data_IF_010948316178
#
_entry.id   IF_010948316178
#
_cell.length_a   1.000
_cell.length_b   1.000
_cell.length_c   1.000
_cell.angle_alpha   90.00
_cell.angle_beta   90.00
_cell.angle_gamma   90.00
#
_symmetry.space_group_name_H-M   'P 1'
#
loop_
_entity.id
_entity.type
_entity.pdbx_description
1 polymer ?
#
# COMPACT_ATOMS: atom_id res chain seq x y z
N UNK A 1 -7.64 -16.99 9.45
CA UNK A 1 -6.85 -17.02 8.85
C UNK A 1 -7.29 -16.81 6.92
N UNK A 2 -8.24 -17.48 6.39
CA UNK A 2 -8.77 -17.60 5.17
C UNK A 2 -9.50 -16.43 4.83
N UNK A 3 -9.97 -15.73 5.38
CA UNK A 3 -10.71 -13.89 4.82
C UNK A 3 -9.46 -13.48 5.20
N UNK A 4 -8.34 -13.31 5.31
CA UNK A 4 -7.43 -12.58 5.90
C UNK A 4 -5.80 -12.28 4.72
N UNK A 5 -5.99 -13.78 4.80
CA UNK A 5 -4.71 -14.61 3.91
C UNK A 5 -5.12 -14.53 2.19
N UNK A 6 -6.62 -14.10 1.87
CA UNK A 6 -6.99 -14.31 0.64
C UNK A 6 -7.82 -12.98 0.24
N UNK A 7 -7.41 -11.79 1.44
CA UNK A 7 -7.66 -10.50 1.41
C UNK A 7 -9.36 -10.33 1.10
N UNK A 8 -10.22 -11.02 1.96
CA UNK A 8 -11.34 -11.22 1.95
C UNK A 8 -11.96 -11.50 0.72
N UNK A 9 -11.41 -12.76 -0.01
CA UNK A 9 -10.92 -13.54 -1.28
C UNK A 9 -11.05 -13.11 -2.60
N UNK A 10 -10.48 -11.86 -2.90
CA UNK A 10 -10.07 -10.60 -3.63
C UNK A 10 -8.49 -10.72 -4.39
N UNK A 11 -7.65 -11.76 -3.62
CA UNK A 11 -6.67 -12.28 -3.86
C UNK A 11 -5.65 -12.97 -4.91
N UNK A 12 -4.87 -13.58 -5.70
CA UNK A 12 -4.56 -13.91 -6.89
C UNK A 12 -4.39 -15.81 -6.04
N UNK A 13 -4.44 -16.09 -4.83
CA UNK A 13 -4.04 -16.95 -4.40
C UNK A 13 -5.48 -17.51 -4.13
N UNK A 14 -6.64 -16.94 -4.61
CA UNK A 14 -8.30 -17.80 -4.00
C UNK A 14 -8.79 -18.93 -5.43
N UNK A 15 -8.76 -19.86 -4.97
CA UNK A 15 -9.23 -21.38 -5.84
C UNK A 15 -10.79 -22.00 -5.49
N UNK A 16 -11.32 -22.26 -6.09
CA UNK A 16 -12.67 -22.87 -5.91
C UNK A 16 -12.55 -23.55 -4.33
N UNK A 17 -11.18 -24.72 -4.24
CA UNK A 17 -10.78 -24.98 -3.39
C UNK A 17 -10.94 -24.11 -1.97
N UNK A 18 -10.61 -22.80 -2.06
CA UNK A 18 -10.39 -22.33 -0.77
C UNK A 18 -11.88 -21.45 -0.26
N UNK A 19 -12.75 -21.55 -1.44
CA UNK A 19 -14.58 -21.31 -1.39
C UNK A 19 -15.00 -22.48 -0.87
N UNK A 20 -14.68 -23.50 -1.41
CA UNK A 20 -15.03 -24.76 -0.58
C UNK A 20 -14.85 -24.88 1.16
N UNK A 21 -13.55 -25.03 1.00
CA UNK A 21 -13.01 -24.81 2.73
C UNK A 21 -13.66 -23.80 3.54
N UNK A 22 -13.57 -22.78 2.90
CA UNK A 22 -14.63 -21.69 3.40
C UNK A 22 -16.14 -22.01 4.06
N UNK A 23 -16.56 -22.57 2.65
CA UNK A 23 -18.19 -23.13 3.12
C UNK A 23 -18.16 -23.87 4.22
N UNK A 24 -17.10 -24.90 4.41
CA UNK A 24 -17.10 -25.88 5.46
C UNK A 24 -17.46 -25.38 6.96
N UNK A 25 -15.95 -24.42 7.14
CA UNK A 25 -16.42 -23.73 8.16
C UNK A 25 -17.44 -22.50 8.40
N UNK A 26 -18.08 -22.35 7.60
CA UNK A 26 -19.55 -21.71 7.83
C UNK A 26 -20.30 -22.77 8.27
N UNK A 27 -20.55 -23.55 7.93
CA UNK A 27 -21.39 -25.17 8.34
C UNK A 27 -20.91 -25.41 10.01
N UNK A 28 -19.97 -24.77 10.44
CA UNK A 28 -19.56 -24.85 12.28
C UNK A 28 -20.36 -23.97 12.41
N UNK A 29 -21.18 -23.06 12.15
CA UNK A 29 -21.70 -22.24 12.51
C UNK A 29 -20.93 -20.82 13.21
N UNK A 30 -19.69 -21.12 12.90
CA UNK A 30 -18.87 -19.57 13.01
C UNK A 30 -19.75 -18.13 12.38
N UNK A 31 -19.54 -17.02 13.44
CA UNK A 31 -19.95 -16.19 13.34
C UNK A 31 -19.10 -15.00 11.95
N UNK A 32 -19.06 -15.48 10.68
CA UNK A 32 -18.16 -15.05 9.13
C UNK A 32 -18.35 -13.51 9.12
N UNK A 33 -20.12 -12.99 9.87
CA UNK A 33 -20.16 -11.73 9.32
C UNK A 33 -19.22 -10.97 9.91
N UNK A 34 -19.11 -11.19 11.35
CA UNK A 34 -18.71 -10.54 12.70
C UNK A 34 -17.28 -10.63 12.33
N UNK A 35 -15.89 -11.60 11.72
CA UNK A 35 -15.31 -11.71 11.47
C UNK A 35 -14.75 -10.62 10.43
N UNK A 36 -15.40 -10.70 9.19
CA UNK A 36 -15.15 -9.97 8.09
C UNK A 36 -15.78 -7.92 8.38
N UNK A 37 -16.80 -8.06 8.97
CA UNK A 37 -16.72 -6.51 9.71
C UNK A 37 -15.95 -6.32 10.06
N UNK A 38 -15.00 -6.96 11.13
CA UNK A 38 -13.76 -6.58 12.03
C UNK A 38 -12.92 -6.27 11.00
N UNK A 39 -12.08 -6.83 9.91
CA UNK A 39 -10.97 -7.39 9.05
C UNK A 39 -11.34 -6.20 7.90
N UNK A 40 -12.77 -6.08 7.21
CA UNK A 40 -12.60 -5.45 5.85
C UNK A 40 -13.57 -4.09 6.36
N UNK A 41 -14.34 -4.19 7.30
CA UNK A 41 -15.45 -2.75 7.21
C UNK A 41 -15.49 -2.20 8.33
N UNK A 42 -14.23 -2.06 9.14
CA UNK A 42 -14.08 -1.23 10.19
C UNK A 42 -12.77 -0.62 10.64
N UNK A 43 -13.34 0.11 10.53
CA UNK A 43 -12.08 1.21 10.72
C UNK A 43 -12.31 2.56 11.85
N UNK A 44 -11.51 2.75 12.76
CA UNK A 44 -10.89 3.92 13.99
C UNK A 44 -11.56 5.45 13.01
N UNK A 45 -11.92 6.10 13.72
CA UNK A 45 -12.37 8.07 13.20
C UNK A 45 -10.85 8.01 12.96
N UNK A 46 -9.86 7.69 13.83
CA UNK A 46 -8.51 8.27 13.21
C UNK A 46 -7.72 7.36 11.79
N UNK A 47 -8.17 6.38 12.00
CA UNK A 47 -8.11 5.93 10.36
C UNK A 47 -8.46 6.54 9.37
N UNK A 48 -9.00 6.62 9.71
CA UNK A 48 -10.39 7.56 8.49
C UNK A 48 -9.60 8.74 8.11
N UNK A 49 -9.46 9.55 9.29
CA UNK A 49 -8.54 10.70 8.79
C UNK A 49 -7.79 10.70 8.24
N UNK A 50 -6.64 10.12 8.79
CA UNK A 50 -5.67 9.68 8.60
C UNK A 50 -5.58 9.02 6.91
N UNK A 51 -6.66 8.40 6.10
CA UNK A 51 -6.58 7.81 4.79
C UNK A 51 -7.25 9.11 4.31
N UNK A 52 -8.01 10.06 4.39
CA UNK A 52 -8.65 10.92 4.11
C UNK A 52 -7.49 12.37 3.38
N UNK A 53 -6.80 12.59 4.66
CA UNK A 53 -5.22 13.29 4.69
C UNK A 53 -4.25 12.94 3.33
N UNK A 54 -4.43 11.60 3.44
CA UNK A 54 -3.36 11.00 2.40
C UNK A 54 -3.47 11.25 0.99
N UNK A 55 -4.99 10.88 1.07
CA UNK A 55 -5.65 10.76 -0.27
C UNK A 55 -5.48 12.07 -0.68
N UNK A 56 -6.17 13.05 -0.02
CA UNK A 56 -6.19 14.29 -0.52
C UNK A 56 -4.81 15.40 -0.92
N UNK A 57 -3.80 14.72 0.03
CA UNK A 57 -2.28 15.59 -0.75
C UNK A 57 -1.64 14.27 -1.45
N UNK A 58 -2.64 13.49 -2.18
CA UNK A 58 -1.78 12.05 -2.99
C UNK A 58 -1.35 13.13 -4.30
N UNK A 59 -0.39 12.42 -5.01
CA UNK A 59 0.22 13.56 -6.01
C UNK A 59 0.37 12.27 -6.98
N UNK A 60 0.02 13.03 -8.67
CA UNK A 60 0.36 11.99 -9.79
C UNK A 60 1.65 12.31 -10.64
N UNK A 61 1.71 11.42 -11.30
CA UNK A 61 3.10 11.44 -12.11
C UNK A 61 2.90 10.36 -13.49
N UNK A 62 3.52 10.75 -14.54
CA UNK A 62 3.95 9.47 -15.46
C UNK A 62 2.18 9.49 -16.03
N UNK A 63 1.11 10.36 -16.38
CA UNK A 63 0.22 10.87 -16.89
C UNK A 63 -0.79 10.09 -16.15
N UNK A 64 -0.66 10.01 -14.55
CA UNK A 64 -1.77 9.67 -13.36
C UNK A 64 -1.31 8.11 -13.17
N UNK A 65 -0.39 7.69 -13.95
CA UNK A 65 -0.38 6.18 -13.65
C UNK A 65 0.29 5.60 -12.63
N UNK A 66 1.26 6.97 -12.33
CA UNK A 66 2.15 6.34 -10.45
C UNK A 66 1.72 7.60 -9.31
N UNK A 67 0.91 6.84 -8.37
CA UNK A 67 0.57 7.69 -7.49
C UNK A 67 1.50 7.91 -6.39
N UNK A 68 1.65 9.01 -5.45
CA UNK A 68 2.69 9.19 -4.52
C UNK A 68 1.41 9.31 -2.64
N UNK A 69 1.79 8.33 -2.31
CA UNK A 69 1.07 8.67 -1.10
C UNK A 69 2.35 9.03 0.45
N UNK A 70 1.52 10.56 1.05
CA UNK A 70 2.88 10.40 1.83
C UNK A 70 2.59 10.67 3.52
N UNK A 71 3.04 10.31 4.42
CA UNK A 71 2.43 9.96 5.40
C UNK A 71 4.10 10.14 6.29
N UNK A 72 4.07 11.69 6.32
CA UNK A 72 4.89 12.35 7.61
C UNK A 72 4.79 12.19 8.80
N UNK A 73 5.56 12.37 9.48
CA UNK A 73 5.02 12.30 11.11
C UNK A 73 4.16 13.51 11.98
N UNK A 74 4.80 15.00 11.08
CA UNK A 74 3.65 15.85 11.37
C UNK A 74 2.56 16.12 11.45
N UNK A 75 1.90 14.99 10.21
CA UNK A 75 0.54 14.53 9.87
C UNK A 75 0.03 13.03 10.83
N UNK A 76 0.90 12.15 11.21
CA UNK A 76 1.16 11.38 12.18
C UNK A 76 0.29 12.33 13.85
N UNK A 77 1.65 12.99 13.73
CA UNK A 77 1.14 13.82 15.22
C UNK A 77 0.00 14.92 15.34
N UNK A 78 -0.69 15.49 14.24
CA UNK A 78 -1.62 16.61 14.21
C UNK A 78 -2.66 15.63 14.01
N UNK A 79 -2.90 14.48 13.46
CA UNK A 79 -4.82 13.66 13.51
C UNK A 79 -4.22 12.65 14.77
N UNK A 80 -3.38 12.74 15.58
CA UNK A 80 -3.25 11.60 16.89
C UNK A 80 -3.13 10.27 16.69
N UNK A 81 -2.54 9.68 15.41
CA UNK A 81 -2.45 8.78 14.50
C UNK A 81 -1.55 7.64 15.57
N UNK A 82 -1.61 6.43 16.07
CA UNK A 82 -0.34 5.68 16.42
C UNK A 82 0.02 5.13 15.07
N UNK A 83 1.32 3.93 15.31
CA UNK A 83 1.87 3.36 14.44
C UNK A 83 0.68 2.41 14.14
N UNK A 84 0.02 1.66 14.87
CA UNK A 84 -1.37 0.70 14.86
C UNK A 84 -1.90 1.14 13.36
N UNK A 85 -2.86 2.35 13.55
CA UNK A 85 -2.97 3.32 12.71
C UNK A 85 -2.28 3.66 11.25
N UNK A 86 -1.34 3.20 11.22
CA UNK A 86 -0.69 3.52 10.01
C UNK A 86 -0.06 2.35 9.35
N UNK A 87 -0.41 0.91 9.64
CA UNK A 87 -0.70 -0.06 9.34
C UNK A 87 -1.07 -0.20 8.33
N UNK A 88 -0.82 -0.95 6.87
CA UNK A 88 -1.54 -0.96 5.33
C UNK A 88 -2.25 -0.08 4.69
N UNK A 89 -1.47 1.18 4.94
CA UNK A 89 -1.71 1.87 4.45
C UNK A 89 -1.26 1.84 2.67
N UNK A 90 -0.20 1.24 2.16
CA UNK A 90 -0.10 0.87 1.10
C UNK A 90 -0.71 0.00 -0.15
N UNK A 91 -1.99 -0.51 0.89
CA UNK A 91 -3.29 -0.97 0.21
C UNK A 91 -4.02 0.45 -0.31
N UNK A 92 -4.20 1.39 -0.32
CA UNK A 92 -5.16 2.57 -0.56
C UNK A 92 -4.46 2.58 -2.38
N UNK A 93 -3.36 3.41 -2.43
CA UNK A 93 -2.81 3.42 -3.70
C UNK A 93 -3.53 2.42 -4.94
N UNK A 94 -3.21 1.57 -4.79
CA UNK A 94 -3.87 0.36 -5.68
C UNK A 94 -5.35 0.33 -5.95
N UNK A 95 -5.98 1.20 -4.94
CA UNK A 95 -7.60 1.36 -5.25
C UNK A 95 -8.04 2.52 -5.94
N UNK A 96 -6.85 3.00 -6.33
CA UNK A 96 -7.13 4.48 -7.18
C UNK A 96 -7.25 3.80 -8.98
N UNK A 97 -8.23 4.38 -9.48
CA UNK A 97 -8.13 3.82 -11.07
C UNK A 97 -7.37 4.67 -11.59
N UNK A 98 -6.71 3.37 -12.90
CA UNK A 98 -5.33 3.84 -14.16
C UNK A 98 -4.27 4.01 -13.30
N UNK A 99 -3.95 3.47 -11.98
CA UNK A 99 -2.94 3.54 -11.01
C UNK A 99 -1.80 2.49 -11.39
N UNK A 100 -0.60 2.17 -12.46
CA UNK A 100 -0.11 1.55 -12.32
C UNK A 100 1.07 0.77 -11.28
N UNK A 101 1.18 2.05 -10.77
CA UNK A 101 2.64 2.19 -9.33
C UNK A 101 1.79 3.07 -8.23
N UNK A 102 1.63 2.41 -7.02
CA UNK A 102 1.59 3.13 -6.08
C UNK A 102 2.33 3.21 -5.30
N UNK A 103 2.69 4.09 -4.60
CA UNK A 103 4.27 4.77 -4.02
C UNK A 103 3.87 5.20 -2.47
N UNK A 104 4.05 4.36 -0.93
CA UNK A 104 3.08 4.90 0.02
C UNK A 104 4.85 5.22 0.27
N UNK A 105 4.83 6.76 0.94
CA UNK A 105 5.88 7.09 1.42
C UNK A 105 5.67 7.30 3.24
N UNK A 106 6.38 6.61 3.87
CA UNK A 106 5.67 6.77 5.06
C UNK A 106 7.59 7.13 5.94
N UNK A 107 7.51 7.98 6.79
CA UNK A 107 8.27 8.76 7.88
C UNK A 107 8.49 8.34 8.88
N UNK A 108 9.65 7.73 8.95
CA UNK A 108 9.42 6.55 10.36
C UNK A 108 10.51 7.35 11.51
N UNK A 109 11.66 8.29 10.95
CA UNK A 109 12.10 9.35 11.83
C UNK A 109 12.18 10.47 11.09
N UNK A 110 12.54 11.49 11.30
CA UNK A 110 13.12 12.76 10.45
C UNK A 110 14.28 12.74 9.76
N UNK A 111 13.60 12.63 8.23
CA UNK A 111 14.36 12.48 6.90
C UNK A 111 14.57 10.61 6.83
N UNK A 112 13.54 10.01 7.09
CA UNK A 112 13.96 8.39 7.05
C UNK A 112 12.74 7.96 6.09
N UNK A 113 12.68 7.58 5.47
CA UNK A 113 11.16 7.42 4.66
C UNK A 113 11.28 5.66 4.31
N UNK A 114 10.32 5.25 4.73
CA UNK A 114 10.18 4.04 4.52
C UNK A 114 9.09 4.13 3.20
N UNK A 115 9.73 3.56 2.06
CA UNK A 115 9.10 3.00 0.88
C UNK A 115 8.20 1.90 0.55
N UNK A 116 6.94 1.97 0.13
CA UNK A 116 6.08 0.68 -0.05
C UNK A 116 5.58 0.77 -1.22
N UNK A 117 5.97 -0.02 -2.11
CA UNK A 117 5.57 0.01 -3.89
C UNK A 117 4.36 -1.06 -4.02
N UNK A 118 3.23 -0.84 -4.08
CA UNK A 118 2.43 -2.19 -4.82
C UNK A 118 2.44 -1.45 -6.93
N UNK A 119 2.47 -2.24 -7.45
CA UNK A 119 2.91 -2.27 -9.11
C UNK A 119 1.28 -3.25 -9.48
N UNK A 120 1.08 -2.63 -10.53
CA UNK A 120 0.77 -3.92 -11.86
C UNK A 120 1.59 -4.53 -12.51
N UNK A 121 1.44 -5.29 -13.57
CA UNK A 121 1.94 -6.34 -14.00
C UNK A 121 3.14 -5.38 -15.14
N UNK A 122 2.93 -3.71 -15.41
CA UNK A 122 3.64 -3.18 -16.11
C UNK A 122 5.09 -3.17 -15.63
N UNK A 123 4.81 -2.97 -14.08
CA UNK A 123 6.32 -2.36 -13.01
C UNK A 123 6.61 -3.45 -12.04
N UNK A 124 7.84 -3.78 -12.24
CA UNK A 124 8.58 -4.38 -11.40
C UNK A 124 8.97 -3.55 -9.73
N UNK A 125 8.04 -3.59 -8.88
CA UNK A 125 8.38 -2.86 -7.75
C UNK A 125 9.41 -3.64 -7.42
N UNK A 126 10.31 -4.79 -7.47
CA UNK A 126 11.66 -5.04 -6.75
C UNK A 126 12.95 -4.66 -7.55
N UNK A 127 12.60 -4.50 -8.84
CA UNK A 127 13.81 -3.97 -9.50
C UNK A 127 13.87 -2.60 -9.04
N UNK A 128 12.34 -1.23 -8.98
CA UNK A 128 12.51 -0.27 -8.46
C UNK A 128 13.27 -0.63 -7.03
N UNK A 129 13.10 -0.97 -6.53
CA UNK A 129 13.29 -0.87 -4.93
C UNK A 129 14.67 -1.18 -4.88
N UNK A 130 15.32 -2.53 -5.62
CA UNK A 130 16.93 -2.94 -5.82
C UNK A 130 17.63 -1.99 -6.16
N UNK A 131 17.17 -0.74 -6.41
CA UNK A 131 17.94 0.27 -6.91
C UNK A 131 18.41 1.41 -5.74
N UNK A 132 17.73 1.32 -4.85
CA UNK A 132 17.61 2.10 -4.07
C UNK A 132 18.13 1.36 -2.33
N UNK A 133 18.64 -0.51 -2.63
CA UNK A 133 19.05 -0.90 -2.03
C UNK A 133 17.91 -1.70 -0.89
N UNK A 134 16.35 -2.10 -1.35
CA UNK A 134 15.41 -2.72 -1.01
C UNK A 134 15.62 -3.71 -1.74
N UNK A 135 14.09 -4.14 -1.46
CA UNK A 135 13.60 -5.71 -2.40
C UNK A 135 12.05 -6.27 -2.43
N UNK A 136 11.56 -7.42 -2.14
CA UNK A 136 10.54 -7.46 -2.04
C UNK A 136 10.09 -8.62 -3.28
N UNK A 137 8.84 -8.59 -3.94
CA UNK A 137 8.24 -8.96 -4.44
C UNK A 137 7.92 -8.26 -6.12
N UNK A 138 7.23 -9.02 -7.45
CA UNK A 138 7.57 -8.03 -8.26
C UNK A 138 6.40 -6.76 -8.19
N UNK A 139 5.23 -7.91 -8.07
CA UNK A 139 4.02 -6.75 -7.43
C UNK A 139 3.87 -5.98 -6.15
N UNK A 140 4.82 -5.99 -5.04
CA UNK A 140 4.89 -5.65 -3.72
C UNK A 140 6.16 -5.51 -2.80
N UNK A 141 7.20 -4.46 -3.19
CA UNK A 141 8.30 -4.62 -2.77
C UNK A 141 8.06 -3.45 -1.20
N UNK A 142 9.82 -2.48 -1.03
CA UNK A 142 9.89 -1.47 -0.10
C UNK A 142 11.20 -1.26 -0.05
N UNK A 143 11.72 -0.10 0.07
CA UNK A 143 12.97 0.77 0.58
C UNK A 143 12.96 1.59 1.27
N UNK A 144 14.40 1.91 1.86
CA UNK A 144 14.28 2.85 2.86
C UNK A 144 15.28 3.78 2.31
N UNK A 145 14.52 5.28 2.42
CA UNK A 145 15.96 6.16 1.83
C UNK A 145 15.89 7.31 2.96
N UNK A 146 17.21 7.73 2.82
CA UNK A 146 17.72 8.63 4.30
C UNK A 146 17.97 9.75 3.51
N UNK A 147 16.89 11.18 3.35
CA UNK A 147 17.08 12.46 2.59
C UNK A 147 15.39 12.96 3.39
N UNK A 148 15.65 14.59 2.94
CA UNK A 148 14.57 14.92 2.98
C UNK A 148 13.32 14.51 1.92
N UNK A 149 12.45 15.27 2.34
CA UNK A 149 10.51 14.14 1.51
C UNK A 149 11.43 14.84 -0.24
N UNK A 150 11.49 15.88 -0.74
CA UNK A 150 11.14 16.35 -1.58
C UNK A 150 12.39 15.07 -2.73
N UNK A 151 13.67 14.76 -1.99
CA UNK A 151 14.83 14.23 -2.21
C UNK A 151 14.65 13.01 -2.34
N UNK A 152 13.74 12.50 -1.22
CA UNK A 152 13.69 11.25 -1.10
C UNK A 152 12.29 10.99 -2.23
N UNK A 153 11.37 11.75 -2.58
CA UNK A 153 10.28 11.33 -3.64
C UNK A 153 10.90 11.61 -4.80
N UNK A 154 12.30 12.64 -4.84
CA UNK A 154 12.74 12.22 -6.65
C UNK A 154 13.56 10.71 -6.77
N UNK A 155 14.23 10.44 -5.58
CA UNK A 155 14.59 9.06 -5.74
C UNK A 155 13.93 7.98 -6.38
N UNK A 156 12.99 7.62 -5.85
CA UNK A 156 12.16 6.06 -5.67
C UNK A 156 11.31 6.92 -7.23
N UNK A 157 10.99 7.99 -7.50
CA UNK A 157 10.48 8.64 -9.08
C UNK A 157 11.22 8.04 -10.02
N UNK A 158 12.37 8.57 -10.09
CA UNK A 158 13.63 7.91 -10.96
C UNK A 158 13.91 6.39 -10.99
N UNK A 159 13.96 5.94 -9.68
CA UNK A 159 14.20 4.26 -9.85
C UNK A 159 12.95 3.98 -10.40
N UNK A 160 11.48 4.26 -10.57
CA UNK A 160 10.09 3.52 -10.95
C UNK A 160 10.81 4.33 -12.20
N UNK A 161 10.88 5.27 -12.69
CA UNK A 161 11.08 5.71 -14.07
C UNK A 161 11.97 5.10 -14.88
N UNK A 162 12.99 3.99 -14.02
CA UNK A 162 14.25 2.98 -14.85
C UNK A 162 13.78 2.40 -15.29
N UNK A 163 12.08 1.58 -14.59
CA UNK A 163 11.86 -0.33 -15.17
C UNK A 163 10.74 0.27 -15.24
N UNK A 164 9.87 1.21 -15.06
CA UNK A 164 8.32 1.37 -16.18
C UNK A 164 8.70 1.68 -17.83
N UNK A 165 7.98 0.51 -18.08
CA UNK A 165 7.81 1.13 -19.50
C UNK A 165 7.39 2.02 -20.23
N UNK A 166 7.87 3.01 -20.96
CA UNK A 166 7.24 4.83 -21.34
C UNK A 166 6.94 5.73 -20.78
N UNK A 167 7.81 5.78 -19.51
CA UNK A 167 7.68 6.53 -18.13
C UNK A 167 7.51 8.04 -19.09
N UNK A 168 7.03 8.65 -18.19
CA UNK A 168 6.71 10.42 -18.97
C UNK A 168 6.92 11.22 -17.68
N UNK A 169 7.93 12.20 -17.47
CA UNK A 169 7.60 12.92 -16.57
C UNK A 169 7.04 13.98 -16.53
#
# INVERSE_FOLDING_TARGET
>A
AISTDTGGFIYSNVTAATHRAAAELMDTGIDYRAVNKLFFQTKSRVRMQLEAAILNDCTFYDRDRVAVLSVPLSLMARIGASETDAEDLSALGPQIEGVDCAITMRELRPDVWKMSLRTGPRINATEACRLLGGGGHAAAAGCTVEAPWAEARERILAAVAQVAPDYQH
#
